data_IF_848567061282
#
_entry.id   IF_848567061282
#
_cell.length_a   1.000
_cell.length_b   1.000
_cell.length_c   1.000
_cell.angle_alpha   90.00
_cell.angle_beta   90.00
_cell.angle_gamma   90.00
#
_symmetry.space_group_name_H-M   'P 1'
#
loop_
_entity.id
_entity.type
_entity.pdbx_description
1 polymer ?
#
# COMPACT_ATOMS: atom_id res chain seq x y z
N UNK A 1 4.62 -3.31 -0.83
CA UNK A 1 3.96 -2.68 0.07
C UNK A 1 4.62 -2.21 1.22
N UNK A 2 4.03 -0.79 1.77
CA UNK A 2 5.03 -0.58 2.49
C UNK A 2 3.90 -0.15 4.00
N UNK A 3 4.32 -0.38 4.83
CA UNK A 3 4.34 -0.53 6.38
C UNK A 3 4.85 0.33 7.53
N UNK A 4 4.56 0.62 8.30
CA UNK A 4 5.22 1.36 9.14
C UNK A 4 3.98 1.00 10.49
N UNK A 5 5.03 0.78 11.88
CA UNK A 5 4.61 0.08 12.99
C UNK A 5 4.80 1.49 13.65
N UNK A 6 3.76 1.84 14.50
CA UNK A 6 3.65 3.07 15.63
C UNK A 6 4.80 3.06 17.00
N UNK A 7 5.55 3.81 16.98
CA UNK A 7 6.74 4.21 18.07
C UNK A 7 8.15 3.34 17.41
N UNK A 8 9.58 3.68 18.10
CA UNK A 8 10.81 3.53 17.58
C UNK A 8 11.03 2.50 17.86
N UNK A 9 12.38 1.86 18.07
CA UNK A 9 13.29 1.08 18.61
C UNK A 9 13.64 -0.44 18.67
N UNK A 10 14.16 -0.91 19.98
CA UNK A 10 14.14 -2.23 19.78
C UNK A 10 12.73 -2.78 20.27
N UNK A 11 11.93 -1.91 20.59
CA UNK A 11 10.56 -2.17 21.62
C UNK A 11 9.08 -2.86 20.65
N UNK A 12 10.25 -2.24 19.41
CA UNK A 12 8.93 -2.64 18.52
C UNK A 12 9.69 -3.50 16.78
N UNK A 13 10.43 -3.26 17.23
CA UNK A 13 10.87 -4.10 16.02
C UNK A 13 10.33 -5.56 16.00
N UNK A 14 10.27 -6.30 16.98
CA UNK A 14 9.67 -7.77 16.69
C UNK A 14 7.95 -7.36 16.28
N UNK A 15 7.31 -6.61 16.28
CA UNK A 15 6.03 -6.23 15.61
C UNK A 15 6.23 -6.24 13.98
N UNK A 16 7.67 -5.41 13.51
CA UNK A 16 7.71 -5.32 12.36
C UNK A 16 8.10 -5.98 11.89
N UNK A 17 8.84 -7.49 12.25
CA UNK A 17 9.11 -8.35 11.58
C UNK A 17 8.02 -9.38 11.52
N UNK A 18 7.28 -9.41 12.98
CA UNK A 18 5.92 -10.09 12.89
C UNK A 18 4.95 -9.67 11.85
N UNK A 19 4.74 -8.74 11.34
CA UNK A 19 3.94 -7.60 10.92
C UNK A 19 4.18 -8.04 8.76
N UNK A 20 5.93 -8.09 8.50
CA UNK A 20 6.87 -8.24 7.51
C UNK A 20 6.22 -10.03 6.91
N UNK A 21 6.19 -11.07 8.24
CA UNK A 21 5.94 -12.31 7.96
C UNK A 21 4.35 -12.48 7.58
N UNK A 22 3.49 -11.80 8.14
CA UNK A 22 2.18 -11.71 8.23
C UNK A 22 1.97 -11.53 6.69
N UNK A 23 2.71 -10.30 6.37
CA UNK A 23 2.69 -9.60 5.07
C UNK A 23 3.02 -11.12 3.62
N UNK A 24 4.24 -11.31 3.71
CA UNK A 24 4.69 -12.42 3.03
C UNK A 24 3.80 -13.50 2.98
N UNK A 25 3.14 -14.01 4.23
CA UNK A 25 2.04 -15.40 3.68
C UNK A 25 1.03 -14.75 2.79
N UNK A 26 0.37 -13.81 3.40
CA UNK A 26 -0.91 -13.57 2.75
C UNK A 26 -0.29 -12.71 0.97
N UNK A 27 0.89 -12.68 0.76
CA UNK A 27 1.22 -12.60 -0.91
C UNK A 27 -0.02 -12.71 -1.49
N UNK A 28 -0.13 -14.09 -1.43
CA UNK A 28 -1.48 -14.76 -2.34
C UNK A 28 -2.57 -14.55 -2.44
N UNK A 29 -3.06 -13.71 -1.69
CA UNK A 29 -4.31 -13.37 -1.79
C UNK A 29 -5.05 -12.79 -2.42
N UNK A 30 -5.79 -12.84 -3.70
CA UNK A 30 -6.41 -12.31 -4.73
C UNK A 30 -6.52 -11.05 -4.57
N UNK A 31 -7.36 -10.64 -2.99
CA UNK A 31 -7.48 -9.08 -3.00
C UNK A 31 -6.69 -8.32 -1.81
N UNK A 32 -6.39 -7.09 -2.07
CA UNK A 32 -5.41 -6.44 -1.09
C UNK A 32 -6.53 -6.09 -0.05
N UNK A 33 -7.94 -5.49 0.20
CA UNK A 33 -9.15 -5.77 0.96
C UNK A 33 -8.67 -6.94 2.04
N UNK A 34 -9.14 -7.91 1.32
CA UNK A 34 -9.10 -8.97 2.33
C UNK A 34 -7.51 -9.43 2.79
N UNK A 35 -6.55 -9.03 2.15
CA UNK A 35 -5.26 -9.29 2.48
C UNK A 35 -4.89 -8.31 3.69
N UNK A 36 -5.41 -7.12 3.99
CA UNK A 36 -5.17 -5.99 4.90
C UNK A 36 -6.36 -6.37 6.03
N UNK A 37 -7.04 -6.76 5.79
CA UNK A 37 -8.70 -6.93 7.13
C UNK A 37 -7.67 -8.22 7.85
N UNK A 38 -7.12 -9.59 6.80
CA UNK A 38 -6.40 -10.44 7.47
C UNK A 38 -5.59 -10.28 8.03
N UNK A 39 -4.24 -9.00 7.93
CA UNK A 39 -3.91 -8.52 8.96
C UNK A 39 -3.95 -8.14 10.24
N UNK A 40 -5.19 -7.02 9.60
CA UNK A 40 -5.74 -6.68 11.00
C UNK A 40 -6.27 -7.52 11.78
N UNK A 41 -7.24 -8.45 11.77
CA UNK A 41 -7.30 -9.58 12.48
C UNK A 41 -6.48 -10.22 12.89
N UNK A 42 -5.17 -10.63 12.03
CA UNK A 42 -3.95 -11.21 12.58
C UNK A 42 -3.31 -10.63 13.94
N UNK A 43 -3.46 -9.08 14.36
CA UNK A 43 -2.49 -8.01 14.61
C UNK A 43 -3.49 -7.99 15.58
N UNK A 44 -4.75 -7.80 15.10
CA UNK A 44 -6.00 -7.27 16.76
C UNK A 44 -5.21 -8.49 18.06
N UNK A 45 -5.30 -7.69 19.40
CA UNK A 45 -4.72 -8.27 20.62
C UNK A 45 -3.44 -8.66 20.69
N UNK A 46 -2.35 -8.59 19.71
CA UNK A 46 -1.12 -8.86 19.42
C UNK A 46 -0.07 -7.99 19.91
N UNK A 47 -0.71 -6.81 19.43
CA UNK A 47 -0.18 -5.54 20.05
C UNK A 47 -0.15 -5.23 20.75
N UNK A 48 0.67 -4.53 22.00
CA UNK A 48 0.61 -3.96 23.48
C UNK A 48 -0.66 -2.71 23.14
N UNK A 49 -1.22 -2.37 24.14
CA UNK A 49 -2.48 -1.65 24.19
C UNK A 49 -1.82 -0.10 23.88
N UNK A 50 -2.51 0.24 23.07
CA UNK A 50 -2.10 1.20 22.13
C UNK A 50 -1.32 1.24 21.27
N UNK A 51 -0.87 0.18 20.70
CA UNK A 51 -0.16 0.24 19.09
C UNK A 51 -0.82 0.01 18.31
N UNK A 52 -0.13 0.81 17.07
CA UNK A 52 -1.15 -0.24 15.26
C UNK A 52 -0.26 0.18 14.80
N UNK A 53 -0.49 -0.58 13.40
CA UNK A 53 0.67 -0.33 12.18
C UNK A 53 -0.08 0.36 11.29
N UNK A 54 0.76 0.91 10.58
CA UNK A 54 0.11 1.81 8.68
C UNK A 54 0.21 0.84 8.23
N UNK A 55 -0.62 0.45 6.88
CA UNK A 55 0.01 0.08 5.42
C UNK A 55 -0.46 0.22 4.26
N UNK A 56 -0.05 0.20 3.07
CA UNK A 56 -0.38 0.75 2.00
C UNK A 56 0.11 -0.88 1.39
N UNK A 57 -0.47 -0.94 0.28
CA UNK A 57 -0.32 -2.51 -0.51
C UNK A 57 -1.14 -1.95 -2.01
N UNK A 58 0.07 -2.13 -2.89
CA UNK A 58 -0.38 -1.82 -4.07
C UNK A 58 0.21 -3.09 -5.01
N UNK A 59 -0.62 -4.10 -5.93
CA UNK A 59 -0.99 -4.69 -6.74
C UNK A 59 -0.33 -5.13 -8.06
N UNK A 60 -0.08 -4.74 -8.91
CA UNK A 60 0.33 -4.49 -9.96
C UNK A 60 -0.04 -5.51 -10.84
N UNK A 61 -0.80 -5.73 -11.79
CA UNK A 61 -1.40 -6.66 -12.54
C UNK A 61 -1.18 -6.08 -14.26
N UNK A 62 -0.33 -6.82 -14.48
CA UNK A 62 0.52 -6.73 -15.87
C UNK A 62 -0.55 -6.86 -17.25
N UNK A 63 -1.69 -8.00 -17.11
CA UNK A 63 -1.93 -8.32 -18.28
C UNK A 63 -2.81 -7.11 -18.19
N UNK A 64 -3.68 -6.87 -17.66
CA UNK A 64 -4.69 -5.36 -17.53
C UNK A 64 -3.90 -3.93 -17.65
N UNK A 65 -2.96 -4.47 -17.41
CA UNK A 65 -2.47 -2.58 -16.65
C UNK A 65 -2.92 -2.16 -16.00
N UNK A 66 -3.31 -2.67 -14.49
CA UNK A 66 -4.03 -2.37 -13.53
C UNK A 66 -3.14 -2.52 -12.35
N UNK A 67 -3.10 -1.18 -11.49
CA UNK A 67 -2.63 -1.44 -10.20
C UNK A 67 -3.82 -1.52 -9.00
N UNK A 68 -3.82 -2.44 -8.27
CA UNK A 68 -4.95 -2.57 -7.15
C UNK A 68 -4.17 -1.71 -6.09
N UNK A 69 -5.15 -0.82 -5.24
CA UNK A 69 -4.58 0.03 -4.03
C UNK A 69 -5.15 -0.35 -3.21
N UNK A 70 -4.75 -0.47 -2.05
CA UNK A 70 -5.36 -0.30 -0.29
C UNK A 70 -4.67 0.04 0.43
N UNK A 71 -4.80 1.16 1.31
CA UNK A 71 -4.34 1.47 2.42
C UNK A 71 -4.80 0.93 4.06
N UNK A 72 -4.42 0.95 4.44
CA UNK A 72 -4.56 1.04 6.19
C UNK A 72 -3.95 1.92 6.85
N UNK A 73 -4.78 3.48 7.17
CA UNK A 73 -4.10 4.76 7.78
C UNK A 73 -2.62 4.94 7.49
N UNK A 74 -2.71 4.66 6.57
CA UNK A 74 -1.55 4.98 5.88
C UNK A 74 -0.90 5.77 4.80
N UNK A 75 -0.17 7.07 4.63
CA UNK A 75 -0.13 7.72 3.22
C UNK A 75 -0.33 7.50 2.08
N UNK A 76 -0.91 8.49 1.47
CA UNK A 76 -1.60 7.64 -0.05
C UNK A 76 -0.35 7.74 -1.13
N UNK A 77 -0.26 6.90 -1.86
CA UNK A 77 1.01 6.80 -2.74
C UNK A 77 1.11 7.88 -3.31
N UNK A 78 1.53 8.45 -4.22
CA UNK A 78 1.91 9.32 -5.58
C UNK A 78 1.87 8.57 -6.79
N UNK A 79 1.13 9.23 -7.76
CA UNK A 79 2.01 8.46 -9.12
C UNK A 79 1.55 9.71 -9.95
N UNK A 80 2.45 9.35 -11.01
CA UNK A 80 3.12 10.21 -12.41
C UNK A 80 2.41 9.37 -13.14
N UNK A 81 1.79 9.72 -14.09
CA UNK A 81 0.56 9.73 -15.25
C UNK A 81 2.03 10.21 -16.80
N UNK A 82 2.92 9.63 -17.01
CA UNK A 82 3.31 9.60 -18.30
C UNK A 82 2.76 10.17 -19.57
N UNK A 83 1.38 9.97 -19.68
CA UNK A 83 0.41 10.25 -20.35
C UNK A 83 0.09 11.82 -20.21
N UNK A 84 -0.21 11.59 -18.89
CA UNK A 84 -0.99 13.51 -18.70
C UNK A 84 0.20 14.39 -18.09
N UNK A 85 1.66 13.69 -18.23
CA UNK A 85 2.91 14.47 -17.49
C UNK A 85 2.38 15.18 -16.42
N UNK A 86 1.74 14.25 -14.98
CA UNK A 86 0.88 14.54 -13.85
C UNK A 86 1.76 13.76 -12.65
N UNK A 87 1.48 14.65 -11.93
CA UNK A 87 1.09 14.10 -10.15
C UNK A 87 -0.40 14.36 -9.60
N UNK A 88 -0.32 13.44 -9.19
CA UNK A 88 -1.75 12.57 -8.46
C UNK A 88 -1.01 11.84 -7.17
N UNK A 89 -1.99 12.37 -6.10
CA UNK A 89 -2.51 11.59 -4.87
C UNK A 89 -3.25 10.35 -5.13
N UNK A 90 -3.02 9.09 -5.15
CA UNK A 90 -4.15 7.63 -5.25
C UNK A 90 -4.80 8.01 -3.89
N UNK A 91 -5.52 8.82 -4.11
CA UNK A 91 -6.66 8.74 -3.01
C UNK A 91 -7.89 7.85 -3.33
N UNK A 92 -8.63 6.94 -3.03
CA UNK A 92 -9.85 6.44 -3.60
C UNK A 92 -11.43 7.18 -4.17
N UNK A 93 -10.88 8.66 -3.56
CA UNK A 93 -12.18 9.25 -3.88
C UNK A 93 -11.39 10.59 -5.41
N UNK A 94 -10.68 10.18 -6.01
CA UNK A 94 -9.93 10.11 -6.66
C UNK A 94 -10.32 9.57 -8.14
N UNK A 95 -10.54 8.31 -7.85
CA UNK A 95 -10.68 6.99 -8.95
C UNK A 95 -12.27 6.58 -8.35
N UNK A 96 -13.14 7.06 -8.14
CA UNK A 96 -14.55 6.40 -7.82
C UNK A 96 -14.87 5.95 -9.25
N UNK A 97 -14.56 4.75 -9.95
CA UNK A 97 -15.67 4.53 -11.25
C UNK A 97 -15.84 3.01 -10.66
N UNK A 98 -15.05 2.57 -9.67
CA UNK A 98 -15.16 1.19 -9.06
C UNK A 98 -16.21 1.14 -7.80
N UNK A 99 -17.07 0.16 -7.62
CA UNK A 99 -17.88 -0.60 -7.08
C UNK A 99 -17.48 -0.23 -5.48
N UNK A 100 -17.17 1.21 -4.86
CA UNK A 100 -16.90 1.60 -3.74
C UNK A 100 -18.30 1.24 -2.67
N UNK A 101 -18.28 -0.06 -2.88
CA UNK A 101 -19.68 -0.46 -1.38
C UNK A 101 -18.70 -0.38 -0.07
N UNK A 102 -18.79 0.88 0.29
CA UNK A 102 -18.58 0.69 1.83
C UNK A 102 -20.11 0.76 2.30
N UNK A 103 -20.84 -0.47 2.67
CA UNK A 103 -22.22 -1.10 2.59
C UNK A 103 -22.04 -1.64 4.15
N UNK A 104 -21.10 -0.89 4.98
CA UNK A 104 -21.01 -1.16 6.18
C UNK A 104 -21.43 0.40 6.92
N UNK A 105 -21.50 0.40 8.15
CA UNK A 105 -21.81 1.57 8.96
C UNK A 105 -20.46 1.56 9.90
N UNK A 106 -19.37 0.99 9.72
CA UNK A 106 -18.13 0.60 10.61
C UNK A 106 -17.25 2.00 9.51
N UNK A 107 -16.18 1.45 11.17
CA UNK A 107 -14.89 2.06 10.46
C UNK A 107 -14.42 1.78 9.35
N UNK A 108 -13.51 2.81 8.80
CA UNK A 108 -12.96 2.67 7.27
C UNK A 108 -11.72 2.52 6.86
N UNK A 109 -10.49 1.70 6.96
CA UNK A 109 -9.32 2.24 6.55
C UNK A 109 -8.67 2.82 7.48
N UNK A 110 -8.76 2.40 8.77
CA UNK A 110 -7.97 2.55 10.06
C UNK A 110 -6.76 2.07 10.01
N UNK A 111 -5.36 2.77 10.29
CA UNK A 111 -4.55 1.51 10.95
C UNK A 111 -4.90 0.36 11.48
N UNK A 112 -4.29 -0.66 11.10
CA UNK A 112 -4.03 -2.06 11.67
C UNK A 112 -3.79 -2.31 13.03
N UNK A 113 -4.85 -3.12 13.82
CA UNK A 113 -4.92 -3.25 15.18
C UNK A 113 -5.52 -2.53 16.38
N UNK A 114 -5.74 -1.57 15.60
CA UNK A 114 -6.66 -0.52 16.08
C UNK A 114 -8.32 -1.03 16.78
N UNK A 115 -8.77 -0.86 15.35
CA UNK A 115 -10.35 -1.82 15.77
C UNK A 115 -10.54 -2.82 14.85
N UNK A 116 -11.38 -4.09 15.68
CA UNK A 116 -11.75 -5.33 14.77
C UNK A 116 -12.78 -5.27 13.82
N UNK A 117 -12.33 -5.74 12.61
CA UNK A 117 -13.56 -5.38 12.15
C UNK A 117 -13.55 -4.54 11.03
N UNK A 118 -12.45 -3.97 10.82
CA UNK A 118 -12.18 -2.50 10.18
C UNK A 118 -12.70 -3.16 9.03
N UNK A 119 -13.04 -2.37 8.00
CA UNK A 119 -13.45 -2.48 6.35
C UNK A 119 -12.63 -1.50 6.15
N UNK A 120 -11.78 -2.05 4.43
CA UNK A 120 -11.04 -1.45 3.87
C UNK A 120 -11.11 -1.53 2.29
N UNK A 121 -10.78 -0.46 1.77
CA UNK A 121 -11.70 0.05 0.31
C UNK A 121 -10.22 -0.07 -0.52
N UNK A 122 -10.57 -1.14 -1.71
CA UNK A 122 -10.01 -1.03 -2.35
C UNK A 122 -10.12 -0.45 -3.71
N UNK A 123 -8.94 0.17 -4.60
CA UNK A 123 -9.74 0.94 -5.56
C UNK A 123 -8.88 0.51 -6.92
N UNK A 124 -8.83 1.04 -7.89
CA UNK A 124 -8.07 0.36 -9.38
C UNK A 124 -7.88 1.75 -9.83
N UNK A 125 -6.57 1.59 -10.69
CA UNK A 125 -5.78 2.63 -11.36
C UNK A 125 -5.43 2.18 -13.01
N UNK A 126 -5.56 2.85 -13.68
CA UNK A 126 -5.05 1.96 -15.22
C UNK A 126 -3.46 2.85 -14.74
N UNK A 127 -2.35 1.34 -15.17
CA UNK A 127 -1.14 1.98 -15.26
C UNK A 127 -0.10 1.99 -16.47
N UNK A 128 -0.18 3.40 -16.86
CA UNK A 128 0.84 3.07 -18.34
C UNK A 128 2.04 2.71 -18.48
N UNK A 129 2.93 3.01 -19.32
CA UNK A 129 3.90 3.04 -19.89
C UNK A 129 4.71 4.15 -19.37
N UNK A 130 6.13 4.05 -18.41
CA UNK A 130 6.56 5.32 -17.90
C UNK A 130 5.73 5.77 -16.73
N UNK A 131 4.95 5.38 -16.35
CA UNK A 131 4.28 5.64 -15.01
C UNK A 131 4.89 5.50 -14.22
N UNK A 132 4.70 6.04 -13.05
CA UNK A 132 5.77 6.28 -11.98
C UNK A 132 5.09 6.06 -10.10
N UNK A 133 4.88 4.91 -9.57
CA UNK A 133 4.27 4.93 -8.44
C UNK A 133 5.53 5.57 -7.18
N UNK A 134 4.75 6.19 -5.92
CA UNK A 134 6.01 6.48 -4.96
C UNK A 134 4.94 6.32 -3.92
N UNK A 135 5.92 5.30 -3.64
CA UNK A 135 5.21 5.01 -1.49
C UNK A 135 6.25 5.49 -0.92
N UNK A 136 5.98 6.01 0.38
CA UNK A 136 6.46 6.53 1.51
C UNK A 136 5.71 6.37 2.77
N UNK A 137 6.91 6.34 3.82
CA UNK A 137 5.88 6.55 5.00
C UNK A 137 6.02 8.06 5.65
N UNK A 138 5.49 8.05 7.03
CA UNK A 138 4.76 9.28 7.25
C UNK A 138 5.95 10.64 7.41
N UNK A 139 7.15 10.01 7.84
CA UNK A 139 8.42 11.01 8.34
C UNK A 139 8.29 11.80 7.04
N UNK A 140 7.90 11.60 5.35
CA UNK A 140 8.03 12.75 4.10
C UNK A 140 7.16 13.40 4.53
N UNK A 141 6.63 13.05 5.29
CA UNK A 141 5.20 14.83 5.21
C UNK A 141 5.25 15.31 7.02
N UNK A 142 5.84 14.55 7.86
CA UNK A 142 5.53 15.13 9.23
C UNK A 142 7.11 15.14 9.41
N UNK A 143 8.30 15.26 8.64
CA UNK A 143 9.16 15.97 8.61
C UNK A 143 9.19 17.59 9.13
N UNK A 144 9.87 17.73 10.63
CA UNK A 144 9.93 19.19 11.01
C UNK A 144 11.05 19.93 10.80
N UNK A 145 10.87 20.61 10.41
CA UNK A 145 12.47 21.42 10.25
C UNK A 145 12.30 22.30 11.74
N UNK A 146 13.60 23.28 12.04
CA UNK A 146 13.96 23.82 12.88
C UNK A 146 12.54 24.51 13.69
N UNK A 147 11.95 25.18 12.25
CA UNK A 147 10.92 26.31 12.60
C UNK A 147 9.80 25.73 13.46
N UNK A 148 9.50 24.06 12.85
CA UNK A 148 8.51 23.32 12.98
C UNK A 148 7.57 23.38 12.12
N UNK A 149 8.03 24.10 10.86
CA UNK A 149 6.99 23.69 9.77
C UNK A 149 7.56 22.35 9.27
N UNK A 150 5.99 21.64 8.57
CA UNK A 150 6.65 19.92 7.68
C UNK A 150 5.69 20.35 6.35
N UNK A 151 5.93 19.22 5.63
CA UNK A 151 6.12 19.28 4.45
C UNK A 151 4.32 19.27 3.85
N UNK A 152 4.20 18.21 4.78
CA UNK A 152 2.67 17.76 4.34
C UNK A 152 2.67 17.39 2.83
N UNK A 153 1.68 16.27 2.82
CA UNK A 153 1.54 15.78 1.10
C UNK A 153 1.35 17.15 0.39
N UNK A 154 1.12 17.99 0.12
CA UNK A 154 1.21 19.29 -0.86
C UNK A 154 2.87 19.54 -0.68
N UNK A 155 3.23 19.67 0.20
CA UNK A 155 4.70 19.96 0.25
C UNK A 155 5.91 18.70 -0.86
N UNK A 156 5.43 17.90 -0.38
CA UNK A 156 6.35 16.36 -0.62
C UNK A 156 5.66 16.39 -2.40
N UNK A 157 4.23 16.63 -2.54
CA UNK A 157 3.95 16.65 -3.97
C UNK A 157 5.02 17.63 -4.79
N UNK A 158 4.89 18.97 -4.10
CA UNK A 158 5.52 19.98 -4.82
C UNK A 158 7.15 19.60 -4.99
N UNK A 159 7.88 18.92 -4.07
CA UNK A 159 8.98 18.75 -4.29
C UNK A 159 8.96 17.37 -5.30
N UNK A 160 8.16 16.41 -5.31
CA UNK A 160 8.10 15.13 -6.64
C UNK A 160 7.86 16.17 -7.84
N UNK A 161 7.17 17.35 -7.96
CA UNK A 161 7.32 17.78 -9.30
C UNK A 161 7.97 18.57 -10.03
N UNK A 162 9.14 18.62 -8.73
CA UNK A 162 10.28 19.32 -9.45
C UNK A 162 11.26 18.39 -9.40
N UNK A 163 11.43 17.00 -9.45
CA UNK A 163 12.29 16.22 -9.34
C UNK A 163 11.98 15.17 -11.01
N UNK A 164 13.31 14.80 -11.27
CA UNK A 164 13.36 14.11 -12.90
C UNK A 164 12.50 12.62 -12.63
N UNK A 165 11.80 12.55 -13.71
CA UNK A 165 11.06 11.49 -13.95
C UNK A 165 11.46 10.30 -14.92
N UNK A 166 12.49 10.66 -15.06
CA UNK A 166 13.38 9.62 -16.28
C UNK A 166 13.44 8.30 -15.70
N UNK A 167 14.36 8.81 -14.47
CA UNK A 167 15.46 7.61 -13.66
C UNK A 167 14.36 7.75 -12.06
N UNK A 168 13.78 6.72 -11.93
CA UNK A 168 13.74 5.86 -10.57
C UNK A 168 14.17 6.54 -9.41
N UNK A 169 15.96 6.03 -9.60
CA UNK A 169 16.84 6.38 -8.42
C UNK A 169 16.90 7.65 -8.45
N UNK A 170 17.10 8.89 -9.67
CA UNK A 170 17.08 9.84 -9.71
C UNK A 170 15.96 10.63 -9.00
N UNK A 171 14.98 10.05 -8.89
CA UNK A 171 13.61 10.58 -8.39
C UNK A 171 13.33 10.77 -6.70
N UNK A 172 13.87 9.23 -7.01
CA UNK A 172 14.25 8.76 -5.33
C UNK A 172 15.63 9.31 -4.33
N UNK A 173 16.53 9.93 -5.09
CA UNK A 173 17.36 10.97 -4.44
C UNK A 173 17.21 12.23 -4.64
N UNK A 174 16.63 12.51 -5.28
CA UNK A 174 15.89 14.05 -5.58
C UNK A 174 14.79 14.47 -4.21
N UNK A 175 13.96 13.56 -3.62
CA UNK A 175 13.26 13.97 -3.10
C UNK A 175 13.81 13.27 -1.50
N UNK A 176 14.98 12.63 -1.38
CA UNK A 176 15.77 12.97 -0.03
C UNK A 176 16.43 14.39 -0.24
N UNK A 177 17.10 14.57 -1.05
CA UNK A 177 18.10 15.52 -0.91
C UNK A 177 16.63 16.93 -0.64
N UNK A 178 15.51 17.08 -0.93
CA UNK A 178 14.44 17.89 -0.81
C UNK A 178 14.12 18.07 0.35
N UNK A 179 13.97 16.81 1.38
CA UNK A 179 13.72 16.43 2.85
C UNK A 179 14.48 16.91 3.16
N UNK A 180 16.32 16.36 3.45
CA UNK A 180 17.06 17.10 3.62
C UNK A 180 17.79 18.60 3.97
N UNK A 181 16.80 19.73 2.63
CA UNK A 181 17.39 20.99 2.54
C UNK A 181 16.10 21.37 3.70
N UNK A 182 14.76 20.49 3.74
CA UNK A 182 13.76 21.36 4.27
C UNK A 182 14.23 20.81 5.79
N UNK A 183 14.87 19.93 6.26
CA UNK A 183 15.00 20.03 7.81
C UNK A 183 15.97 20.86 8.45
N UNK A 184 16.55 21.50 7.28
CA UNK A 184 17.90 22.06 7.37
C UNK A 184 19.12 22.18 8.91
N UNK A 185 19.23 20.26 8.73
CA UNK A 185 19.78 19.93 10.03
C UNK A 185 19.03 19.32 11.34
N UNK A 186 17.88 19.52 11.10
CA UNK A 186 17.03 19.34 12.79
C UNK A 186 17.49 17.63 12.51
N UNK A 187 17.28 16.85 13.58
CA UNK A 187 17.41 15.93 13.86
C UNK A 187 16.46 14.57 13.05
N UNK A 188 16.65 13.57 12.55
CA UNK A 188 15.85 12.49 11.80
C UNK A 188 15.07 12.08 13.10
N UNK A 189 13.95 11.94 13.85
CA UNK A 189 13.49 11.30 14.86
C UNK A 189 12.72 10.03 14.42
N UNK A 190 12.46 9.90 13.13
CA UNK A 190 11.56 8.46 12.58
C UNK A 190 12.17 7.85 11.54
N UNK A 191 11.35 6.28 11.57
CA UNK A 191 11.93 5.65 10.20
C UNK A 191 11.32 5.96 8.81
N UNK A 192 12.31 6.29 8.04
CA UNK A 192 12.60 6.61 6.67
C UNK A 192 12.53 5.32 5.49
N UNK A 193 11.25 5.16 4.97
CA UNK A 193 10.91 4.28 3.62
C UNK A 193 10.61 4.81 2.91
N UNK A 194 10.86 4.86 1.63
CA UNK A 194 10.74 5.39 -0.08
C UNK A 194 10.70 4.41 -0.75
N UNK A 195 10.23 3.90 -2.00
CA UNK A 195 9.92 3.08 -2.74
C UNK A 195 9.14 3.57 -3.98
N UNK A 196 10.15 3.65 -4.78
CA UNK A 196 9.94 4.12 -6.09
C UNK A 196 9.72 3.64 -6.99
N UNK A 197 8.59 3.37 -7.78
CA UNK A 197 8.59 2.24 -9.01
C UNK A 197 8.05 2.57 -10.36
N UNK A 198 8.69 2.48 -11.54
CA UNK A 198 8.56 2.84 -12.65
C UNK A 198 7.93 1.62 -13.57
N UNK A 199 6.80 2.17 -14.12
CA UNK A 199 6.17 1.22 -15.36
C UNK A 199 7.20 1.24 -16.53
N UNK A 200 7.82 -0.60 -16.77
CA UNK A 200 8.60 0.23 -18.11
C UNK A 200 8.47 -1.44 -18.90
N UNK A 201 8.29 -1.24 -20.35
CA UNK A 201 8.14 -2.11 -21.20
C UNK A 201 9.24 -2.84 -21.57
N UNK A 202 10.38 -2.97 -20.62
CA UNK A 202 11.26 -3.57 -21.34
C UNK A 202 11.86 -4.76 -20.59
N UNK A 203 10.62 -4.84 -19.16
CA UNK A 203 10.90 -5.82 -18.23
C UNK A 203 9.43 -6.54 -18.43
N UNK A 204 8.59 -6.84 -19.45
CA UNK A 204 7.31 -7.38 -19.69
C UNK A 204 8.01 -8.93 -19.78
N UNK A 205 7.29 -9.55 -18.99
CA UNK A 205 7.53 -11.46 -19.37
C UNK A 205 6.89 -11.29 -20.63
N UNK A 206 7.35 -12.20 -21.60
CA UNK A 206 6.79 -12.89 -22.73
C UNK A 206 5.53 -13.86 -22.30
N UNK A 207 4.90 -13.26 -21.72
CA UNK A 207 3.36 -14.45 -21.86
C UNK A 207 2.76 -14.41 -23.07
N UNK A 208 2.41 -15.10 -23.40
CA UNK A 208 2.13 -15.28 -24.59
C UNK A 208 0.81 -14.86 -24.51
N UNK A 209 0.24 -13.95 -25.80
CA UNK A 209 -1.15 -13.39 -25.90
C UNK A 209 -2.51 -14.16 -26.12
N UNK A 210 -2.71 -14.14 -24.56
CA UNK A 210 -4.21 -14.70 -23.98
C UNK A 210 -5.07 -14.21 -25.30
N UNK A 211 -5.60 -15.09 -26.19
CA UNK A 211 -6.99 -14.47 -27.12
C UNK A 211 -7.98 -14.01 -25.98
N UNK A 212 -8.69 -12.60 -26.42
CA UNK A 212 -9.93 -12.02 -25.88
C UNK A 212 -10.76 -12.88 -25.10
N UNK A 213 -10.98 -13.79 -25.91
CA UNK A 213 -11.71 -14.65 -25.34
C UNK A 213 -11.63 -15.79 -23.89
N UNK A 214 -10.39 -15.70 -23.75
CA UNK A 214 -10.32 -15.93 -22.35
C UNK A 214 -9.94 -15.11 -21.52
N UNK A 215 -10.41 -13.76 -21.29
CA UNK A 215 -10.63 -12.81 -20.39
C UNK A 215 -11.85 -12.88 -20.16
N UNK A 216 -12.82 -13.08 -20.57
CA UNK A 216 -14.09 -13.51 -20.27
C UNK A 216 -13.95 -14.55 -19.32
N UNK A 217 -13.61 -15.68 -19.08
CA UNK A 217 -13.49 -16.94 -18.01
C UNK A 217 -12.70 -16.08 -17.16
N UNK A 218 -11.39 -15.54 -17.14
CA UNK A 218 -10.84 -14.91 -16.32
C UNK A 218 -11.92 -14.41 -15.54
N UNK A 219 -12.52 -13.29 -15.71
CA UNK A 219 -13.27 -12.29 -15.29
C UNK A 219 -14.84 -13.38 -14.46
N UNK A 220 -14.68 -14.16 -15.12
CA UNK A 220 -16.40 -15.18 -15.14
C UNK A 220 -15.36 -16.23 -13.97
N UNK A 221 -14.25 -16.70 -14.38
CA UNK A 221 -13.85 -17.27 -12.53
C UNK A 221 -13.70 -16.51 -11.64
N UNK A 222 -13.37 -15.36 -11.54
CA UNK A 222 -12.73 -14.34 -10.72
C UNK A 222 -14.18 -14.26 -9.73
N UNK A 223 -15.18 -13.70 -10.79
CA UNK A 223 -16.44 -13.48 -10.04
C UNK A 223 -17.19 -15.14 -9.74
N UNK A 224 -16.91 -16.22 -9.87
CA UNK A 224 -17.47 -17.31 -9.42
C UNK A 224 -16.49 -17.75 -8.13
N UNK A 225 -15.07 -17.12 -7.96
CA UNK A 225 -14.33 -17.35 -6.84
C UNK A 225 -14.66 -16.27 -6.13
N UNK A 226 -15.49 -15.16 -6.02
CA UNK A 226 -16.01 -13.98 -5.44
C UNK A 226 -17.37 -14.40 -4.31
N UNK A 227 -18.02 -15.45 -5.70
CA UNK A 227 -19.28 -15.60 -5.36
C UNK A 227 -19.74 -16.88 -4.42
N UNK A 228 -18.66 -17.83 -4.51
CA UNK A 228 -18.37 -18.84 -3.44
C UNK A 228 -18.02 -18.62 -1.88
N UNK A 229 -18.91 -18.02 -1.04
CA UNK A 229 -18.77 -18.34 0.53
C UNK A 229 -18.70 -19.59 0.50
N UNK A 230 -17.97 -20.03 1.08
CA UNK A 230 -18.05 -21.82 1.74
C UNK A 230 -18.64 -21.38 2.95
N UNK A 231 -19.72 -22.09 3.33
CA UNK A 231 -20.79 -22.32 3.99
C UNK A 231 -20.01 -22.99 4.79
N UNK A 232 -19.27 -23.50 5.88
CA UNK A 232 -19.34 -24.18 6.59
C UNK A 232 -17.87 -25.18 6.18
N UNK A 233 -16.94 -25.46 6.64
CA UNK A 233 -15.95 -26.04 7.20
C UNK A 233 -15.37 -25.95 8.14
N UNK A 234 -15.27 -26.11 9.19
CA UNK A 234 -14.83 -26.27 10.31
C UNK A 234 -13.85 -27.07 10.25
N UNK A 235 -12.31 -26.40 10.04
CA UNK A 235 -11.31 -27.54 10.32
C UNK A 235 -11.05 -27.62 11.46
N UNK A 236 -11.02 -28.31 12.37
CA UNK A 236 -10.84 -28.45 13.27
C UNK A 236 -9.19 -29.12 13.24
N UNK A 237 -8.43 -27.78 13.73
CA UNK A 237 -6.74 -28.10 13.52
C UNK A 237 -7.07 -29.32 15.18
N UNK A 238 -6.69 -30.40 15.38
CA UNK A 238 -6.25 -30.97 16.70
C UNK A 238 -4.57 -30.69 16.76
N UNK A 239 -4.13 -30.07 17.52
CA UNK A 239 -2.94 -29.91 18.00
C UNK A 239 -2.08 -31.00 18.74
N UNK A 240 -1.34 -31.99 18.63
CA UNK A 240 -0.63 -32.27 19.11
C UNK A 240 -0.09 -32.00 20.78
N UNK A 241 -0.75 -32.86 21.54
CA UNK A 241 -0.83 -33.17 23.13
C UNK A 241 1.04 -33.27 23.54
N UNK A 242 1.19 -32.92 23.98
CA UNK A 242 2.95 -32.28 24.47
C UNK A 242 3.08 -33.35 25.63
N UNK A 243 3.89 -34.86 24.87
CA UNK A 243 4.72 -35.46 26.35
C UNK A 243 6.07 -34.83 26.51
#
# INVERSE_FOLDING_TARGET
>A
AVADVSGHGDDVAHFGLALRDLMRRSINTPSQERMIRGLNDALGGRLDAGRFATAVVVTWFDPTRQAFVCAAGHPHPFWYSAELDQWMVLAPEHFRGGSGRSSGSGPTNLPLGIVPGTEYEQFTVPVGDGDILVLYTDHYIEAAAADGSMPGVDGLLAMAREAPVDDPEQLARSLEASIERHLDGAPIEDDRSLLVIRADESNRPHLPLVPLHLHDRVDEKLRMLSAHEPSQRRLALRLPNPR
#
